data_IF_396359607511
#
_entry.id   IF_396359607511
#
_cell.length_a   1.000
_cell.length_b   1.000
_cell.length_c   1.000
_cell.angle_alpha   90.00
_cell.angle_beta   90.00
_cell.angle_gamma   90.00
#
_symmetry.space_group_name_H-M   'P 1'
#
loop_
_entity.id
_entity.type
_entity.pdbx_description
1 polymer ?
#
# COMPACT_ATOMS: atom_id res chain seq x y z
N UNK A 1 0.25 -1.98 20.23
CA UNK A 1 -0.07 -1.49 19.31
C UNK A 1 0.85 -1.10 17.96
N UNK A 2 1.35 0.42 18.49
CA UNK A 2 2.37 1.39 18.24
C UNK A 2 3.37 0.45 17.47
N UNK A 3 4.23 -0.31 18.28
CA UNK A 3 5.28 -1.00 18.08
C UNK A 3 5.10 -1.80 16.52
N UNK A 4 4.23 -2.15 16.40
CA UNK A 4 3.99 -3.32 14.94
C UNK A 4 3.08 -2.08 13.92
N UNK A 5 2.30 -1.13 14.24
CA UNK A 5 2.61 -0.43 13.32
C UNK A 5 3.87 0.74 12.79
N UNK A 6 4.66 0.92 13.60
CA UNK A 6 6.08 1.26 12.70
C UNK A 6 6.83 0.24 12.15
N UNK A 7 6.96 -0.92 12.63
CA UNK A 7 7.63 -1.98 12.03
C UNK A 7 7.33 -2.20 10.48
N UNK A 8 5.50 -2.18 10.04
CA UNK A 8 5.10 -2.36 8.89
C UNK A 8 5.49 -1.01 8.02
N UNK A 9 5.34 -0.10 8.29
CA UNK A 9 5.59 0.93 7.97
C UNK A 9 6.96 1.15 7.67
N UNK A 10 7.89 0.69 8.56
CA UNK A 10 9.21 0.68 8.34
C UNK A 10 9.72 -0.22 7.32
N UNK A 11 9.37 -1.49 7.40
CA UNK A 11 9.69 -2.82 6.57
C UNK A 11 9.19 -2.56 5.05
N UNK A 12 8.15 -1.36 4.55
CA UNK A 12 7.74 -1.14 3.35
C UNK A 12 8.80 -0.16 2.88
N UNK A 13 8.84 1.03 3.48
CA UNK A 13 9.61 1.92 3.10
C UNK A 13 11.34 1.59 2.58
N UNK A 14 11.85 0.37 3.57
CA UNK A 14 13.02 -0.13 3.15
C UNK A 14 13.03 -1.32 2.08
N UNK A 15 11.49 -2.13 1.51
CA UNK A 15 11.24 -2.82 0.37
C UNK A 15 10.96 -1.92 -0.46
N UNK A 16 10.33 -0.80 -0.71
CA UNK A 16 10.10 0.15 -1.85
C UNK A 16 11.46 0.44 -1.99
N UNK A 17 12.41 1.30 -1.08
CA UNK A 17 14.04 1.59 -1.31
C UNK A 17 14.59 0.22 -1.69
N UNK A 18 14.86 -0.70 -1.69
CA UNK A 18 14.77 -2.20 -2.41
C UNK A 18 15.11 -2.22 -3.44
N UNK A 19 13.72 -1.91 -4.02
CA UNK A 19 13.08 -1.79 -5.67
C UNK A 19 13.31 -0.81 -6.21
N UNK A 20 13.57 -0.74 -7.20
CA UNK A 20 14.06 0.08 -7.89
C UNK A 20 13.99 0.22 -9.02
N UNK A 21 12.72 0.83 -9.29
CA UNK A 21 12.02 1.49 -10.72
C UNK A 21 11.69 2.58 -11.52
N UNK A 22 11.52 2.84 -13.12
CA UNK A 22 10.87 4.12 -13.18
C UNK A 22 9.47 4.29 -13.15
N UNK A 23 8.72 2.88 -12.78
CA UNK A 23 7.00 3.14 -12.77
C UNK A 23 6.80 1.78 -11.79
N UNK A 24 5.73 1.99 -11.13
CA UNK A 24 5.27 0.97 -9.88
C UNK A 24 5.43 -0.11 -10.07
N UNK A 25 6.25 -0.57 -9.78
CA UNK A 25 6.17 -2.50 -10.40
C UNK A 25 5.18 -2.77 -9.57
N UNK A 26 4.54 -4.10 -10.47
CA UNK A 26 4.20 -5.26 -9.08
C UNK A 26 4.15 -4.92 -8.42
N UNK A 27 5.54 -5.37 -7.72
CA UNK A 27 6.20 -6.27 -6.93
C UNK A 27 6.32 -5.14 -5.38
N UNK A 28 6.59 -3.55 -6.09
CA UNK A 28 5.99 -2.74 -5.64
C UNK A 28 4.51 -2.37 -4.75
N UNK A 29 3.82 -2.70 -5.76
CA UNK A 29 2.33 -2.69 -5.67
C UNK A 29 2.16 -3.56 -4.60
N UNK A 30 2.39 -4.86 -5.03
CA UNK A 30 2.00 -5.92 -3.79
C UNK A 30 2.79 -5.47 -2.56
N UNK A 31 4.11 -5.17 -1.95
CA UNK A 31 4.62 -4.89 -1.43
C UNK A 31 3.60 -3.74 -0.28
N UNK A 32 3.26 -2.65 -0.78
CA UNK A 32 2.02 -1.96 -0.14
C UNK A 32 0.88 -2.45 0.23
N UNK A 33 0.65 -3.37 -0.77
CA UNK A 33 -1.05 -3.99 -0.35
C UNK A 33 -0.80 -5.23 0.66
N UNK A 34 0.35 -5.42 1.25
CA UNK A 34 0.90 -6.24 2.22
C UNK A 34 0.69 -5.87 3.77
N UNK A 35 0.92 -4.83 2.81
CA UNK A 35 1.54 -3.18 4.38
C UNK A 35 0.60 -3.02 5.09
N UNK A 36 -0.69 -2.46 4.03
CA UNK A 36 -1.95 -1.96 3.85
C UNK A 36 -2.53 -2.88 4.74
N UNK A 37 -2.72 -4.18 4.50
CA UNK A 37 -3.46 -5.12 5.19
C UNK A 37 -3.08 -6.02 6.25
N UNK A 38 -1.61 -5.73 6.62
CA UNK A 38 -0.80 -6.05 7.99
C UNK A 38 -1.28 -4.22 8.86
N UNK A 39 -1.49 -3.27 8.47
CA UNK A 39 -1.80 -2.27 9.00
C UNK A 39 -3.58 -2.30 9.50
N UNK A 40 -3.98 -2.35 8.40
CA UNK A 40 -5.69 -2.64 8.42
C UNK A 40 -5.87 -3.67 9.86
N UNK A 41 -5.15 -4.32 9.74
CA UNK A 41 -5.47 -5.77 10.98
C UNK A 41 -4.79 -5.60 12.57
N UNK A 42 -3.79 -4.68 12.30
CA UNK A 42 -3.44 -4.54 13.45
C UNK A 42 -4.29 -3.01 13.82
N UNK A 43 -4.60 -2.07 12.92
CA UNK A 43 -5.37 -1.16 13.94
C UNK A 43 -6.83 -1.66 13.95
N UNK A 44 -7.54 -2.31 13.59
CA UNK A 44 -9.01 -3.19 13.67
C UNK A 44 -9.37 -4.65 13.86
N UNK A 45 -8.41 -5.09 14.64
CA UNK A 45 -8.28 -6.66 15.06
C UNK A 45 -9.16 -6.58 16.71
N UNK A 46 -9.43 -5.50 17.06
CA UNK A 46 -9.80 -5.18 18.41
C UNK A 46 -10.98 -4.47 18.44
N UNK A 47 -11.47 -4.08 17.12
CA UNK A 47 -12.81 -3.00 17.21
C UNK A 47 -14.01 -3.87 17.29
N UNK A 48 -15.07 -4.16 17.34
CA UNK A 48 -16.38 -4.88 17.21
C UNK A 48 -17.50 -5.09 16.19
N UNK A 49 -17.56 -3.73 15.47
CA UNK A 49 -18.27 -3.32 15.40
C UNK A 49 -17.57 -4.10 13.12
N UNK A 50 -18.15 -5.04 12.39
CA UNK A 50 -17.74 -5.50 11.30
C UNK A 50 -17.59 -3.96 9.79
N UNK A 51 -18.52 -3.28 10.21
CA UNK A 51 -18.82 -1.93 9.36
C UNK A 51 -17.66 -1.10 9.59
N UNK A 52 -17.38 -1.07 10.66
CA UNK A 52 -15.89 -0.14 11.13
C UNK A 52 -14.90 -0.62 10.44
N UNK A 53 -14.59 -2.03 11.12
CA UNK A 53 -13.41 -2.92 10.27
C UNK A 53 -13.53 -2.46 8.82
N UNK A 54 -14.20 -3.20 8.36
CA UNK A 54 -14.28 -2.94 6.89
C UNK A 54 -14.20 -1.79 6.29
N UNK A 55 -15.05 -0.75 6.51
CA UNK A 55 -14.78 0.56 6.06
C UNK A 55 -13.43 1.18 6.19
N UNK A 56 -12.74 1.00 7.17
CA UNK A 56 -11.31 1.91 7.86
C UNK A 56 -10.29 0.82 7.29
N UNK A 57 -10.39 -0.54 6.53
CA UNK A 57 -9.80 -1.55 5.44
C UNK A 57 -9.82 -0.88 4.37
N UNK A 58 -11.13 -0.71 3.53
CA UNK A 58 -11.14 0.32 2.48
C UNK A 58 -10.08 1.81 2.71
N UNK A 59 -10.21 2.47 3.35
CA UNK A 59 -9.50 3.47 3.59
C UNK A 59 -8.42 3.49 3.70
N UNK A 60 -7.78 2.57 4.70
CA UNK A 60 -5.87 2.31 4.95
C UNK A 60 -5.30 1.33 3.67
N UNK A 61 -6.03 0.37 2.68
CA UNK A 61 -5.54 0.47 1.52
C UNK A 61 -5.51 1.31 0.68
N UNK A 62 -6.56 2.50 0.43
CA UNK A 62 -6.39 3.37 -0.40
C UNK A 62 -5.37 4.45 -0.35
N UNK A 63 -5.79 5.06 1.07
CA UNK A 63 -4.45 6.34 1.35
C UNK A 63 -3.27 5.82 1.42
N UNK A 64 -3.06 4.32 1.94
CA UNK A 64 -1.91 4.36 2.27
C UNK A 64 -0.97 3.72 0.43
N UNK A 65 -1.73 3.02 -0.39
CA UNK A 65 -1.11 3.05 -1.51
C UNK A 65 -1.17 4.28 -1.91
N UNK A 66 -2.11 5.22 -1.90
CA UNK A 66 -1.99 6.16 -2.67
C UNK A 66 0.06 7.17 -1.97
N UNK A 67 -0.33 7.40 -0.67
CA UNK A 67 0.99 8.21 0.11
C UNK A 67 2.42 7.36 -0.38
N UNK A 68 2.17 5.85 -0.43
CA UNK A 68 3.58 5.21 -0.53
C UNK A 68 4.05 5.48 -1.77
N UNK A 69 3.09 5.03 -2.91
CA UNK A 69 3.44 5.16 -4.33
C UNK A 69 3.47 6.37 -4.76
N UNK A 70 3.27 7.34 -4.14
CA UNK A 70 3.61 9.13 -4.48
C UNK A 70 5.13 8.87 -3.51
N UNK A 71 5.59 8.82 -2.81
CA UNK A 71 6.48 8.43 -1.68
C UNK A 71 7.66 8.05 -2.96
N UNK A 72 7.53 6.44 -3.28
CA UNK A 72 8.11 5.74 -3.97
C UNK A 72 7.99 6.33 -5.13
N UNK A 73 7.60 7.19 -6.04
CA UNK A 73 7.99 7.96 -7.65
C UNK A 73 8.68 8.92 -7.29
N UNK A 74 8.49 9.51 -6.18
CA UNK A 74 8.97 10.48 -6.07
C UNK A 74 10.99 10.78 -5.42
N UNK A 75 11.01 9.30 -4.56
CA UNK A 75 12.65 8.97 -4.07
C UNK A 75 12.74 8.25 -5.29
N UNK A 76 12.40 7.56 -6.17
CA UNK A 76 12.85 7.50 -7.24
C UNK A 76 12.93 8.03 -8.34
N UNK A 77 12.48 9.03 -8.63
CA UNK A 77 12.62 10.17 -8.81
C UNK A 77 14.24 10.87 -9.13
N UNK A 78 14.07 11.44 -7.64
CA UNK A 78 15.47 12.02 -7.25
C UNK A 78 16.97 10.97 -7.31
N UNK A 79 16.82 9.81 -7.14
CA UNK A 79 17.39 8.54 -6.89
C UNK A 79 17.98 8.47 -8.32
N UNK A 80 17.50 8.46 -9.43
CA UNK A 80 17.46 7.67 -10.45
C UNK A 80 17.34 8.84 -11.82
N UNK A 81 16.71 10.07 -11.91
CA UNK A 81 17.19 11.28 -12.87
C UNK A 81 18.40 12.11 -12.59
N UNK A 82 19.83 11.10 -12.63
CA UNK A 82 20.84 11.22 -13.80
C UNK A 82 20.29 11.60 -15.23
N UNK A 83 20.53 12.40 -16.12
CA UNK A 83 20.10 12.22 -17.42
C UNK A 83 20.88 10.74 -18.14
N UNK A 84 19.99 9.66 -17.82
CA UNK A 84 20.86 8.70 -19.08
C UNK A 84 19.94 8.82 -20.36
N UNK A 85 21.11 8.68 -21.36
CA UNK A 85 20.70 8.77 -22.65
C UNK A 85 19.10 8.06 -23.60
N UNK A 86 18.62 7.59 -22.88
CA UNK A 86 17.87 6.84 -23.64
C UNK A 86 16.44 7.12 -22.91
N UNK A 87 16.28 8.48 -22.19
CA UNK A 87 14.92 9.29 -22.41
C UNK A 87 15.30 10.65 -23.15
N UNK A 88 14.49 10.36 -24.48
CA UNK A 88 14.42 11.65 -25.41
C UNK A 88 15.22 13.03 -24.93
N UNK A 89 16.51 12.93 -24.40
CA UNK A 89 17.29 13.98 -24.29
C UNK A 89 16.51 15.16 -23.43
N UNK A 90 15.37 15.09 -22.84
CA UNK A 90 14.89 16.12 -21.78
C UNK A 90 14.49 15.27 -20.42
N UNK A 91 15.04 16.10 -19.30
CA UNK A 91 14.72 15.74 -18.05
C UNK A 91 13.01 16.04 -17.42
N UNK A 92 12.49 15.13 -17.20
CA UNK A 92 11.06 14.91 -16.65
C UNK A 92 11.27 15.53 -15.49
N UNK A 93 10.32 16.70 -15.45
CA UNK A 93 10.09 17.07 -14.15
C UNK A 93 9.45 15.99 -13.00
N UNK A 94 9.45 16.81 -11.65
CA UNK A 94 8.54 15.76 -10.59
C UNK A 94 6.81 15.92 -10.70
N UNK A 95 6.52 17.41 -11.12
CA UNK A 95 5.48 17.73 -11.31
C UNK A 95 4.88 16.62 -12.86
N UNK A 96 5.29 16.59 -13.66
CA UNK A 96 5.11 16.00 -15.42
C UNK A 96 4.82 14.84 -15.12
N UNK A 97 5.85 13.73 -13.94
CA UNK A 97 5.65 12.30 -13.43
C UNK A 97 4.41 12.24 -12.69
N UNK A 98 4.26 13.31 -11.99
CA UNK A 98 2.88 13.43 -11.30
C UNK A 98 1.70 13.22 -11.85
N UNK A 99 1.49 13.79 -12.94
CA UNK A 99 0.46 13.87 -13.86
C UNK A 99 0.48 12.91 -14.56
N UNK A 100 1.40 12.11 -15.41
CA UNK A 100 1.51 11.17 -16.08
C UNK A 100 0.76 9.55 -14.99
N UNK A 101 1.13 9.79 -13.90
CA UNK A 101 1.08 8.90 -13.58
C UNK A 101 0.08 8.68 -12.44
N UNK A 102 -0.74 9.59 -12.41
CA UNK A 102 -1.94 10.39 -11.66
C UNK A 102 -3.03 9.13 -11.44
N UNK A 103 -3.13 8.85 -13.10
CA UNK A 103 -4.49 8.47 -13.22
C UNK A 103 -4.12 6.72 -12.68
N UNK A 104 -2.88 5.84 -13.11
CA UNK A 104 -2.54 4.66 -12.66
C UNK A 104 -2.44 4.41 -11.04
N UNK A 105 -1.68 5.38 -10.53
CA UNK A 105 -1.64 5.89 -9.07
C UNK A 105 -3.54 5.53 -8.31
N UNK A 106 -3.80 6.19 -9.24
CA UNK A 106 -5.34 6.05 -8.39
C UNK A 106 -5.68 4.65 -8.60
N UNK A 107 -5.84 4.44 -10.08
CA UNK A 107 -6.37 2.78 -10.17
C UNK A 107 -5.21 2.14 -8.98
N UNK A 108 -4.65 2.03 -9.11
CA UNK A 108 -3.27 1.30 -8.07
C UNK A 108 -4.34 1.35 -6.58
N UNK A 109 -4.49 2.35 -6.22
CA UNK A 109 -5.42 2.44 -5.04
C UNK A 109 -6.70 2.07 -4.68
N UNK A 110 -7.22 2.15 -6.17
CA UNK A 110 -8.63 1.59 -5.99
C UNK A 110 -8.45 -0.52 -5.77
N UNK A 111 -7.51 -0.64 -6.57
CA UNK A 111 -7.34 -2.02 -6.49
C UNK A 111 -6.63 -2.87 -5.23
N UNK A 112 -5.96 -1.83 -4.49
CA UNK A 112 -5.23 -2.06 -3.54
C UNK A 112 -6.57 -1.65 -2.34
N UNK A 113 -7.53 -0.87 -2.17
CA UNK A 113 -8.78 -0.47 -1.74
C UNK A 113 -9.63 -2.19 -1.45
N UNK A 114 -9.62 -2.66 -2.47
CA UNK A 114 -10.53 -3.71 -2.72
C UNK A 114 -9.93 -4.94 -2.33
N UNK A 115 -8.47 -5.03 -2.41
CA UNK A 115 -7.71 -6.34 -2.21
C UNK A 115 -7.85 -6.42 -0.37
N UNK A 116 -7.14 -5.34 -0.05
CA UNK A 116 -6.84 -4.98 1.38
C UNK A 116 -8.79 -5.39 2.28
N UNK A 117 -9.30 -4.88 1.78
CA UNK A 117 -10.56 -5.26 2.20
C UNK A 117 -11.20 -6.92 2.20
N UNK A 118 -10.72 -7.08 1.05
CA UNK A 118 -11.06 -8.72 0.62
C UNK A 118 -10.48 -9.27 1.98
N UNK A 119 -9.19 -9.48 2.04
CA UNK A 119 -8.12 -10.31 2.64
C UNK A 119 -8.35 -9.85 4.50
N UNK A 120 -8.89 -8.55 4.83
CA UNK A 120 -9.27 -7.95 6.09
C UNK A 120 -10.87 -8.57 6.07
N UNK A 121 -11.26 -8.66 5.17
CA UNK A 121 -12.81 -9.53 5.55
C UNK A 121 -12.97 -11.18 5.61
N UNK A 122 -11.90 -12.00 4.56
CA UNK A 122 -11.39 -13.32 5.13
C UNK A 122 -10.86 -13.62 6.66
N UNK A 123 -9.53 -12.77 6.63
CA UNK A 123 -9.15 -12.86 8.09
C UNK A 123 -10.15 -12.66 9.20
N UNK A 124 -11.28 -11.91 9.06
CA UNK A 124 -12.33 -11.56 10.47
C UNK A 124 -13.10 -12.91 10.12
N UNK A 125 -12.87 -13.42 9.08
CA UNK A 125 -14.79 -15.04 9.28
C UNK A 125 -13.83 -15.51 9.76
N UNK A 126 -12.44 -15.96 9.49
CA UNK A 126 -11.73 -17.13 9.90
C UNK A 126 -11.41 -17.02 11.46
N UNK A 127 -11.27 -15.50 12.04
CA UNK A 127 -10.80 -15.39 13.40
C UNK A 127 -12.34 -15.64 14.11
N UNK A 128 -13.20 -15.81 13.67
CA UNK A 128 -14.86 -15.88 14.16
C UNK A 128 -15.17 -17.94 14.55
N UNK A 129 -14.73 -17.76 12.80
CA UNK A 129 -14.74 -19.36 13.45
C UNK A 129 -14.17 -20.21 13.92
N UNK A 130 -12.52 -19.58 14.04
CA UNK A 130 -12.21 -20.19 15.48
C UNK A 130 -12.28 -20.14 16.59
N UNK A 131 -12.82 -18.48 17.25
CA UNK A 131 -13.65 -18.40 18.47
C UNK A 131 -14.93 -19.07 18.48
N UNK A 132 -15.44 -19.80 17.30
CA UNK A 132 -16.99 -20.93 17.77
C UNK A 132 -16.48 -22.08 18.03
N UNK A 133 -15.54 -22.63 17.39
CA UNK A 133 -14.77 -23.95 17.43
C UNK A 133 -14.35 -24.26 19.02
N UNK A 134 -13.92 -23.13 19.67
CA UNK A 134 -13.29 -22.92 21.10
C UNK A 134 -14.51 -23.07 22.39
N UNK A 135 -15.21 -22.79 21.63
CA UNK A 135 -16.25 -22.55 22.71
C UNK A 135 -17.51 -23.58 22.55
N UNK A 136 -17.64 -24.68 21.65
CA UNK A 136 -17.93 -25.90 21.73
C UNK A 136 -17.44 -27.39 22.50
#
# INVERSE_FOLDING_TARGET
MRKGLAITVTASLLLLLATKSLYVEELELYSIMVSAFLTSWIVNKNRGSILVFLGSSVLIGFIMCGVLGMIDLTVDHFLYFQPRADEDGMPLTLPMKWQEFGDDLFAASTISAVTVTTLSAMTMLISRFRKNVKRT
#
